data_IF_879130158868
#
_entry.id   IF_879130158868
#
_cell.length_a   1.000
_cell.length_b   1.000
_cell.length_c   1.000
_cell.angle_alpha   90.00
_cell.angle_beta   90.00
_cell.angle_gamma   90.00
#
_symmetry.space_group_name_H-M   'P 1'
#
loop_
_entity.id
_entity.type
_entity.pdbx_description
1 polymer ?
#
# COMPACT_ATOMS: atom_id res chain seq x y z
N UNK A 1 22.36 26.80 -19.75
CA UNK A 1 20.68 26.23 -20.06
C UNK A 1 20.94 25.21 -20.96
N UNK A 2 20.94 25.59 -22.09
CA UNK A 2 20.82 24.38 -23.61
C UNK A 2 21.31 23.32 -23.19
N UNK A 3 22.40 23.09 -22.28
CA UNK A 3 23.08 21.67 -22.11
C UNK A 3 22.40 20.47 -21.32
N UNK A 4 22.16 21.26 -19.96
CA UNK A 4 21.34 20.73 -19.01
C UNK A 4 19.92 20.11 -19.68
N UNK A 5 19.68 20.78 -20.07
CA UNK A 5 18.64 19.97 -20.56
C UNK A 5 18.26 18.81 -21.83
N UNK A 6 19.69 19.22 -22.68
CA UNK A 6 20.15 17.59 -23.25
C UNK A 6 20.82 16.81 -22.65
N UNK A 7 20.70 16.63 -21.35
CA UNK A 7 21.47 15.32 -20.49
C UNK A 7 19.71 15.10 -19.64
N UNK A 8 19.15 15.27 -19.38
CA UNK A 8 17.63 15.39 -18.60
C UNK A 8 16.93 14.81 -19.92
N UNK A 9 16.64 14.65 -21.49
CA UNK A 9 16.35 14.01 -22.36
C UNK A 9 16.95 12.64 -22.52
N UNK A 10 18.12 12.50 -22.42
CA UNK A 10 18.95 11.39 -22.56
C UNK A 10 18.59 9.91 -21.65
N UNK A 11 18.50 10.52 -20.37
CA UNK A 11 17.61 10.08 -19.27
C UNK A 11 16.75 9.09 -19.44
N UNK A 12 16.07 9.92 -19.78
CA UNK A 12 14.21 9.58 -19.88
C UNK A 12 14.21 8.39 -21.00
N UNK A 13 14.77 8.27 -21.97
CA UNK A 13 14.67 7.50 -22.82
C UNK A 13 15.49 5.91 -22.81
N UNK A 14 16.18 5.57 -21.38
CA UNK A 14 16.44 4.69 -20.89
C UNK A 14 15.61 3.66 -19.82
N UNK A 15 14.35 4.05 -19.91
CA UNK A 15 13.63 3.53 -18.64
C UNK A 15 12.47 2.87 -19.12
N UNK A 16 12.69 2.75 -20.77
CA UNK A 16 12.20 1.70 -21.95
C UNK A 16 11.80 0.19 -21.78
N UNK A 17 12.74 -0.67 -20.85
CA UNK A 17 12.97 -2.02 -20.64
C UNK A 17 12.38 -2.61 -20.33
N UNK A 18 10.84 -3.09 -20.57
CA UNK A 18 10.06 -4.02 -20.61
C UNK A 18 10.49 -4.96 -20.18
N UNK A 19 10.63 -5.63 -18.54
CA UNK A 19 11.24 -6.96 -18.42
C UNK A 19 9.39 -8.07 -18.83
N UNK A 20 10.11 -8.37 -19.92
CA UNK A 20 9.32 -9.66 -20.57
C UNK A 20 9.19 -10.57 -19.48
N UNK A 21 8.66 -10.92 -18.59
CA UNK A 21 8.44 -12.30 -18.07
C UNK A 21 8.01 -13.55 -19.16
N UNK A 22 8.68 -14.16 -19.31
CA UNK A 22 8.07 -15.69 -19.67
C UNK A 22 7.01 -16.20 -18.61
N UNK A 23 6.16 -16.24 -18.65
CA UNK A 23 4.97 -17.42 -17.73
C UNK A 23 5.38 -18.45 -18.77
N UNK A 24 5.42 -19.51 -18.21
CA UNK A 24 5.19 -20.64 -18.28
C UNK A 24 4.74 -21.52 -18.42
N UNK A 25 3.51 -21.49 -18.97
CA UNK A 25 1.88 -22.07 -18.51
C UNK A 25 2.12 -23.71 -18.94
N UNK A 26 2.62 -24.67 -18.00
CA UNK A 26 2.46 -26.10 -18.07
C UNK A 26 0.53 -26.52 -17.67
N UNK A 27 0.33 -26.74 -18.66
CA UNK A 27 -1.14 -27.12 -18.78
C UNK A 27 -1.72 -28.30 -17.88
N UNK A 28 -2.77 -28.08 -17.03
CA UNK A 28 -3.29 -29.27 -17.07
C UNK A 28 -4.67 -28.80 -16.95
N UNK A 29 -5.82 -29.45 -17.46
CA UNK A 29 -7.42 -29.25 -17.40
C UNK A 29 -7.71 -29.47 -16.46
N UNK A 30 -8.65 -28.52 -16.24
CA UNK A 30 -10.12 -28.81 -15.88
C UNK A 30 -11.33 -27.21 -16.13
N UNK A 31 -12.44 -27.17 -17.22
CA UNK A 31 -12.93 -26.36 -17.45
C UNK A 31 -13.93 -26.47 -15.82
N UNK A 32 -13.89 -24.84 -15.82
CA UNK A 32 -15.19 -23.94 -14.90
C UNK A 32 -15.32 -22.88 -14.99
N UNK A 33 -15.94 -22.58 -16.01
CA UNK A 33 -17.02 -21.18 -16.27
C UNK A 33 -17.04 -20.39 -14.91
N UNK A 34 -16.78 -18.94 -16.36
CA UNK A 34 -17.07 -17.32 -14.86
C UNK A 34 -16.56 -17.14 -13.78
N UNK A 35 -16.02 -16.24 -13.68
CA UNK A 35 -16.06 -15.14 -12.50
C UNK A 35 -15.34 -14.30 -12.34
N UNK A 36 -15.13 -12.76 -12.24
CA UNK A 36 -13.82 -11.50 -12.01
C UNK A 36 -14.02 -12.42 -10.47
N UNK A 37 -12.69 -12.45 -9.91
CA UNK A 37 -12.13 -12.88 -8.79
C UNK A 37 -11.76 -11.82 -7.82
N UNK A 38 -11.80 -11.08 -7.27
CA UNK A 38 -10.68 -9.80 -6.76
C UNK A 38 -9.60 -11.00 -5.66
N UNK A 39 -8.55 -10.42 -5.89
CA UNK A 39 -7.03 -11.34 -5.50
C UNK A 39 -7.79 -11.31 -3.82
N UNK A 40 -7.44 -12.69 -3.53
CA UNK A 40 -7.71 -12.79 -2.25
C UNK A 40 -6.43 -12.68 -1.37
N UNK A 41 -5.83 -11.92 -1.70
CA UNK A 41 -4.09 -11.99 -0.51
C UNK A 41 -4.63 -12.77 0.95
N UNK A 42 -4.13 -14.22 0.70
CA UNK A 42 -4.17 -14.74 2.27
C UNK A 42 -3.35 -14.15 2.98
N UNK A 43 -3.77 -13.29 4.06
CA UNK A 43 -3.18 -12.70 4.65
C UNK A 43 -2.93 -14.03 5.82
N UNK A 44 -1.66 -14.20 5.99
CA UNK A 44 -0.91 -15.29 7.16
C UNK A 44 -2.02 -14.52 8.47
N UNK A 45 -2.30 -15.38 9.63
CA UNK A 45 -3.09 -14.83 10.02
C UNK A 45 -2.00 -14.20 11.30
N UNK A 46 -0.65 -13.83 10.93
CA UNK A 46 0.33 -13.12 12.13
C UNK A 46 0.93 -11.91 11.33
N UNK A 47 0.65 -11.96 10.40
CA UNK A 47 0.36 -10.41 9.63
C UNK A 47 -0.29 -8.97 9.51
N UNK A 48 0.43 -8.09 10.42
CA UNK A 48 -0.25 -6.69 10.34
C UNK A 48 -1.21 -6.34 9.31
N UNK A 49 -2.40 -6.37 9.66
CA UNK A 49 -3.77 -6.04 8.66
C UNK A 49 -3.63 -4.57 8.86
N UNK A 50 -3.84 -3.45 7.43
CA UNK A 50 -4.28 -2.01 7.96
C UNK A 50 -5.22 -1.78 6.82
N UNK A 51 -6.89 -1.80 7.51
CA UNK A 51 -7.55 -1.06 6.55
C UNK A 51 -8.39 -0.09 6.75
N UNK A 52 -9.06 0.97 5.70
CA UNK A 52 -9.84 2.30 5.92
C UNK A 52 -10.94 1.95 5.88
N UNK A 53 -11.59 2.74 6.19
CA UNK A 53 -13.58 2.71 6.02
C UNK A 53 -13.95 4.26 6.42
N UNK A 54 -14.55 5.15 5.30
CA UNK A 54 -14.41 6.51 5.69
C UNK A 54 -13.55 6.80 6.51
N UNK A 55 -13.65 7.53 7.43
CA UNK A 55 -12.86 8.40 7.93
C UNK A 55 -12.20 7.80 9.13
N UNK A 56 -12.03 6.31 9.37
CA UNK A 56 -11.43 5.06 10.79
C UNK A 56 -10.56 4.25 9.64
N UNK A 57 -9.66 4.06 10.59
CA UNK A 57 -8.80 3.48 10.23
C UNK A 57 -8.63 2.02 11.08
N UNK A 58 -8.57 1.04 10.49
CA UNK A 58 -8.81 -0.32 11.59
C UNK A 58 -6.78 -0.95 11.24
N UNK A 59 -6.84 -1.33 12.27
CA UNK A 59 -5.73 -2.31 12.61
C UNK A 59 -6.14 -3.48 13.14
N UNK A 60 -5.56 -4.42 12.58
CA UNK A 60 -5.30 -5.67 13.55
C UNK A 60 -3.74 -6.12 12.71
N UNK A 61 -3.75 -7.02 14.28
CA UNK A 61 -2.40 -8.20 14.76
C UNK A 61 -1.28 -6.62 14.43
N UNK A 62 -1.28 -5.60 15.16
CA UNK A 62 0.04 -4.59 15.50
C UNK A 62 0.59 -5.17 16.93
N UNK A 63 1.80 -5.22 16.88
CA UNK A 63 2.88 -5.15 18.00
C UNK A 63 2.59 -3.77 18.69
N UNK A 64 2.31 -4.49 19.94
CA UNK A 64 2.00 -3.93 21.31
C UNK A 64 3.37 -2.79 21.09
N UNK A 65 2.76 -1.63 21.57
CA UNK A 65 3.41 -0.41 21.74
C UNK A 65 3.73 0.68 20.40
N UNK A 66 3.42 -0.47 19.13
CA UNK A 66 3.87 0.63 18.15
C UNK A 66 2.85 1.63 18.15
N UNK A 67 3.84 2.78 17.19
CA UNK A 67 2.75 3.69 17.16
C UNK A 67 2.05 3.77 15.42
N UNK A 68 1.07 4.30 15.40
CA UNK A 68 0.27 4.62 14.35
C UNK A 68 0.67 5.63 13.47
N UNK A 69 1.34 5.54 12.51
CA UNK A 69 1.67 7.09 12.06
C UNK A 69 1.36 6.90 10.42
N UNK A 70 0.48 8.30 10.49
CA UNK A 70 -0.69 9.06 9.30
C UNK A 70 0.96 9.54 8.18
N UNK A 71 0.99 9.48 7.39
CA UNK A 71 1.90 10.27 6.78
C UNK A 71 0.75 10.56 5.37
N UNK A 72 1.14 12.03 4.52
CA UNK A 72 0.76 12.69 3.17
C UNK A 72 1.63 11.52 2.37
N UNK A 73 0.98 11.25 0.99
CA UNK A 73 1.44 10.97 -0.33
C UNK A 73 2.57 11.66 -0.53
N UNK A 74 2.80 12.92 -0.05
CA UNK A 74 4.47 13.88 -0.04
C UNK A 74 5.15 13.25 1.19
N UNK A 75 5.33 13.03 1.95
CA UNK A 75 6.09 12.22 3.02
C UNK A 75 5.57 13.44 4.41
N UNK A 76 4.44 14.18 4.60
CA UNK A 76 4.29 14.25 5.41
C UNK A 76 3.92 13.99 6.58
N UNK A 77 4.36 14.07 7.77
CA UNK A 77 3.59 13.46 9.44
C UNK A 77 2.19 13.70 9.45
N UNK A 78 1.08 13.40 9.36
CA UNK A 78 -0.19 14.29 9.45
C UNK A 78 -0.59 13.71 10.87
N UNK A 79 -0.95 12.93 11.27
CA UNK A 79 -0.90 12.77 12.46
C UNK A 79 -0.24 11.05 13.28
N UNK A 80 -0.43 11.00 15.10
CA UNK A 80 0.63 10.09 15.61
C UNK A 80 -0.71 9.37 16.16
N UNK A 81 -0.65 8.17 16.86
CA UNK A 81 -1.62 7.37 17.69
C UNK A 81 -0.54 6.09 18.06
N UNK A 82 -0.31 6.35 19.84
CA UNK A 82 0.40 5.40 20.77
C UNK A 82 -0.77 4.41 20.51
N UNK A 83 -0.16 2.89 19.90
CA UNK A 83 -1.32 1.93 20.14
C UNK A 83 -0.66 1.03 21.48
N UNK A 84 -2.17 0.88 22.45
CA UNK A 84 -2.30 0.20 23.72
C UNK A 84 -2.66 -0.84 23.64
N UNK A 85 -3.17 -1.43 22.50
CA UNK A 85 -3.74 -2.78 22.04
C UNK A 85 -3.43 -3.28 20.37
N UNK A 86 -3.12 -4.31 20.32
CA UNK A 86 -2.56 -4.82 19.01
C UNK A 86 -3.71 -5.01 17.89
N UNK A 87 -5.11 -4.78 18.27
CA UNK A 87 -6.14 -4.53 17.18
C UNK A 87 -7.09 -3.37 17.78
N UNK A 88 -7.62 -2.34 16.64
CA UNK A 88 -8.01 -1.23 17.01
C UNK A 88 -8.84 -0.31 16.06
N UNK A 89 -9.47 0.75 15.66
CA UNK A 89 -10.27 1.27 15.53
C UNK A 89 -9.70 2.98 15.94
N UNK A 90 -9.68 3.83 14.95
CA UNK A 90 -8.79 5.27 14.95
C UNK A 90 -9.38 6.15 14.34
N UNK A 91 -10.10 7.07 14.95
CA UNK A 91 -10.69 8.30 13.92
C UNK A 91 -10.08 9.17 13.77
N UNK A 92 -9.68 9.03 12.11
CA UNK A 92 -8.81 10.27 11.97
C UNK A 92 -9.61 11.31 11.43
N UNK A 93 -9.68 12.82 11.32
CA UNK A 93 -10.75 13.72 10.61
C UNK A 93 -9.52 14.32 10.63
N UNK A 94 -9.21 14.26 9.09
CA UNK A 94 -8.50 14.65 8.05
C UNK A 94 -8.88 14.62 6.84
N UNK A 95 -8.45 15.29 5.71
CA UNK A 95 -9.28 15.54 4.71
C UNK A 95 -9.44 14.30 3.51
N UNK A 96 -10.46 13.86 2.87
CA UNK A 96 -10.33 13.00 1.86
C UNK A 96 -8.66 13.00 1.34
N UNK A 97 -8.61 11.69 0.49
CA UNK A 97 -7.60 11.29 -0.09
C UNK A 97 -6.65 10.22 0.17
N UNK A 98 -5.47 9.84 -0.08
CA UNK A 98 -4.61 8.53 0.19
C UNK A 98 -3.54 9.25 0.76
N UNK A 99 -3.43 8.53 1.73
CA UNK A 99 -2.36 8.59 2.80
C UNK A 99 -1.62 7.24 2.86
N UNK A 100 -0.75 7.30 3.68
CA UNK A 100 0.49 6.29 4.25
C UNK A 100 0.41 6.02 5.40
N UNK A 101 -0.33 5.03 5.84
CA UNK A 101 -0.05 4.33 6.56
C UNK A 101 1.27 3.56 7.44
N UNK A 102 1.34 3.70 8.68
CA UNK A 102 2.66 3.12 8.89
C UNK A 102 2.40 2.92 10.32
N UNK A 103 3.01 1.25 10.62
CA UNK A 103 2.98 0.31 11.99
C UNK A 103 4.17 -0.27 12.04
N UNK A 104 5.16 0.61 12.99
CA UNK A 104 6.58 -0.39 12.74
C UNK A 104 7.17 -0.14 11.05
N UNK A 105 7.36 -1.60 10.99
CA UNK A 105 7.79 -1.80 9.96
C UNK A 105 7.36 -1.96 8.49
N UNK A 106 5.46 -1.79 9.25
CA UNK A 106 4.57 -2.49 8.22
C UNK A 106 3.81 -0.68 7.77
N UNK A 107 4.12 -1.07 6.14
CA UNK A 107 3.73 0.45 5.34
C UNK A 107 2.68 0.21 4.31
N UNK A 108 1.69 0.85 4.58
CA UNK A 108 0.01 0.46 3.78
C UNK A 108 0.18 1.82 2.79
N UNK A 109 -0.27 1.64 1.67
CA UNK A 109 -1.31 2.80 0.74
C UNK A 109 -2.85 2.92 1.20
N UNK A 110 -3.72 3.71 1.62
CA UNK A 110 -4.99 3.88 2.34
C UNK A 110 -5.58 5.09 1.41
N UNK A 111 -7.11 4.73 1.10
CA UNK A 111 -8.12 5.71 1.18
C UNK A 111 -8.99 6.10 1.86
N UNK A 112 -8.97 7.66 1.89
CA UNK A 112 -9.88 7.68 2.96
C UNK A 112 -11.10 8.60 2.24
N UNK A 113 -12.14 7.94 2.32
CA UNK A 113 -13.19 8.73 1.59
C UNK A 113 -13.98 9.75 1.88
#
# INVERSE_FOLDING_TARGET
MRILFSIILLISVYVGNSLTVKAQQAADSTRVVATAQPVTTQVKPDSVSISAYDNKIVVKNAPIGSKLEIYSVVGIRVKEFEMKQPDGEYTVNIAKGYYIIRIGDTVRKVAIR
#
